data_IF_709885573429
#
_entry.id   IF_709885573429
#
_cell.length_a   1.000
_cell.length_b   1.000
_cell.length_c   1.000
_cell.angle_alpha   90.00
_cell.angle_beta   90.00
_cell.angle_gamma   90.00
#
_symmetry.space_group_name_H-M   'P 1'
#
loop_
_entity.id
_entity.type
_entity.pdbx_description
1 polymer ?
#
# COMPACT_ATOMS: atom_id res chain seq x y z
N UNK A 1 -50.74 -2.48 11.30
CA UNK A 1 -49.57 -3.14 10.91
C UNK A 1 -48.57 -2.87 9.48
N UNK A 2 -48.21 -1.56 9.94
CA UNK A 2 -47.36 -0.88 9.16
C UNK A 2 -45.97 -0.22 9.76
N UNK A 3 -45.96 -0.37 11.04
CA UNK A 3 -45.27 0.29 12.36
C UNK A 3 -43.57 -0.54 12.15
N UNK A 4 -43.74 -1.39 11.71
CA UNK A 4 -42.49 -2.56 11.64
C UNK A 4 -41.55 -3.04 10.96
N UNK A 5 -41.55 -2.34 9.51
CA UNK A 5 -40.93 -2.45 8.48
C UNK A 5 -39.31 -1.20 8.35
N UNK A 6 -39.95 -0.22 9.10
CA UNK A 6 -39.10 0.72 8.78
C UNK A 6 -37.87 0.68 9.87
N UNK A 7 -37.93 -0.15 10.18
CA UNK A 7 -36.59 0.28 11.50
C UNK A 7 -35.72 -1.27 10.79
N UNK A 8 -35.77 -1.93 10.21
CA UNK A 8 -35.06 -2.93 9.90
C UNK A 8 -33.84 -2.56 8.59
N UNK A 9 -34.17 -1.49 8.04
CA UNK A 9 -33.41 -0.33 6.86
C UNK A 9 -32.37 0.35 7.23
N UNK A 10 -32.07 0.66 8.87
CA UNK A 10 -31.36 1.75 8.93
C UNK A 10 -30.24 0.80 9.82
N UNK A 11 -29.39 -0.17 9.99
CA UNK A 11 -28.54 -1.06 10.19
C UNK A 11 -28.00 -1.67 9.19
N UNK A 12 -27.93 -1.64 7.87
CA UNK A 12 -27.26 -1.59 6.69
C UNK A 12 -26.07 -0.60 6.40
N UNK A 13 -25.75 0.47 6.88
CA UNK A 13 -25.41 1.67 6.69
C UNK A 13 -24.43 1.56 7.72
N UNK A 14 -24.03 0.75 8.54
CA UNK A 14 -22.66 1.04 9.42
C UNK A 14 -21.27 0.09 9.28
N UNK A 15 -21.74 -1.15 8.27
CA UNK A 15 -20.23 -2.07 8.47
C UNK A 15 -19.41 -1.99 7.18
N UNK A 16 -19.61 -1.18 6.22
CA UNK A 16 -18.51 -0.68 4.95
C UNK A 16 -17.10 0.31 5.17
N UNK A 17 -17.31 0.06 6.72
CA UNK A 17 -15.60 1.02 6.77
C UNK A 17 -14.72 0.57 7.82
N UNK A 18 -14.19 -0.74 7.27
CA UNK A 18 -13.06 -1.75 7.51
C UNK A 18 -12.37 -1.97 6.77
N UNK A 19 -11.77 -1.00 5.73
CA UNK A 19 -10.71 -1.61 5.09
C UNK A 19 -9.48 -0.76 5.32
N UNK A 20 -8.57 -2.06 5.89
CA UNK A 20 -7.25 -1.05 6.40
C UNK A 20 -6.74 -0.68 4.97
N UNK A 21 -7.04 0.45 5.01
CA UNK A 21 -6.24 0.99 3.71
C UNK A 21 -4.64 1.71 3.80
N UNK A 22 -3.98 1.23 2.67
CA UNK A 22 -2.64 2.18 2.79
C UNK A 22 -3.06 3.67 2.94
N UNK A 23 -2.56 4.01 3.79
CA UNK A 23 -1.99 5.55 4.29
C UNK A 23 -1.68 6.23 2.74
N UNK A 24 -2.65 7.15 2.35
CA UNK A 24 -2.41 7.73 1.37
C UNK A 24 -0.82 8.86 1.16
N UNK A 25 -0.40 8.71 2.11
CA UNK A 25 1.29 9.47 2.43
C UNK A 25 1.30 8.68 3.53
N UNK A 26 2.63 8.31 2.98
CA UNK A 26 3.80 7.60 3.70
C UNK A 26 4.73 8.35 4.21
N UNK A 27 5.96 8.66 5.24
CA UNK A 27 6.99 9.16 5.73
C UNK A 27 7.53 8.39 6.50
N UNK A 28 9.09 7.93 6.01
CA UNK A 28 9.94 7.63 7.16
C UNK A 28 10.48 8.34 8.19
N UNK A 29 10.30 7.75 9.29
CA UNK A 29 11.16 8.27 10.12
C UNK A 29 12.91 8.92 10.61
N UNK A 30 12.97 9.88 10.87
CA UNK A 30 14.16 10.20 10.55
C UNK A 30 15.40 9.88 11.34
N UNK A 31 15.02 8.87 12.36
CA UNK A 31 15.89 8.11 13.39
C UNK A 31 15.67 6.58 13.18
N UNK A 32 14.89 5.85 11.99
CA UNK A 32 15.22 4.98 11.90
C UNK A 32 15.01 4.05 10.18
N UNK A 33 15.68 3.35 9.58
CA UNK A 33 15.17 2.52 8.82
C UNK A 33 13.86 2.26 8.36
N UNK A 34 13.03 1.67 7.57
CA UNK A 34 11.82 1.45 7.16
C UNK A 34 12.14 -0.20 7.62
N UNK A 35 11.44 -0.51 8.93
CA UNK A 35 11.98 -2.00 8.48
C UNK A 35 11.03 -3.00 7.73
N UNK A 36 11.79 -3.44 6.78
CA UNK A 36 10.78 -3.81 5.68
C UNK A 36 10.20 -5.51 6.17
N UNK A 37 8.77 -5.21 5.98
CA UNK A 37 8.56 -7.15 6.61
C UNK A 37 8.20 -8.01 5.25
N UNK A 38 9.27 -8.97 5.20
CA UNK A 38 9.58 -9.74 4.28
C UNK A 38 8.60 -10.91 4.56
N UNK A 39 7.73 -10.97 5.73
CA UNK A 39 6.78 -12.38 5.61
C UNK A 39 5.84 -11.45 6.66
N UNK A 40 4.42 -10.49 5.62
CA UNK A 40 3.49 -10.47 5.83
C UNK A 40 2.26 -11.20 5.93
N UNK A 41 2.50 -12.49 5.53
CA UNK A 41 1.44 -13.22 5.62
C UNK A 41 0.71 -13.34 4.14
N UNK A 42 -0.97 -13.73 3.99
CA UNK A 42 -1.54 -13.73 3.01
C UNK A 42 -2.54 -12.79 3.06
N UNK A 43 -2.59 -11.80 4.00
CA UNK A 43 -3.75 -10.85 3.87
C UNK A 43 -3.50 -10.24 2.79
N UNK A 44 -4.29 -9.82 1.64
CA UNK A 44 -4.17 -8.06 0.96
C UNK A 44 -4.09 -7.47 1.34
N UNK A 45 -4.48 -6.67 2.66
CA UNK A 45 -4.39 -5.48 2.98
C UNK A 45 -2.72 -5.56 3.97
N UNK A 46 -2.37 -6.60 4.50
CA UNK A 46 -1.39 -6.30 5.05
C UNK A 46 -0.13 -6.92 3.97
N UNK A 47 -0.23 -7.25 2.97
CA UNK A 47 1.06 -7.21 1.39
C UNK A 47 0.48 -5.94 0.75
N UNK A 48 0.03 -5.01 0.96
CA UNK A 48 -0.49 -3.85 0.26
C UNK A 48 0.47 -2.97 1.24
N UNK A 49 0.29 -3.00 2.59
CA UNK A 49 1.11 -2.47 3.36
C UNK A 49 2.24 -2.31 3.68
N UNK A 50 2.63 -3.32 3.31
CA UNK A 50 4.06 -3.92 3.92
C UNK A 50 4.98 -3.69 1.96
N UNK A 51 4.18 -3.64 0.82
CA UNK A 51 4.86 -3.17 -0.28
C UNK A 51 4.82 -2.02 -0.60
N UNK A 52 4.09 -0.90 0.52
CA UNK A 52 4.28 -0.07 0.25
C UNK A 52 5.49 0.93 0.99
N UNK A 53 5.30 0.37 1.98
CA UNK A 53 6.79 0.39 3.20
C UNK A 53 7.82 0.67 2.67
N UNK A 54 7.91 -1.13 2.05
CA UNK A 54 9.51 -1.46 1.05
C UNK A 54 9.90 -0.77 -0.18
N UNK A 55 8.56 -0.16 -1.11
CA UNK A 55 8.66 1.06 -1.80
C UNK A 55 9.40 2.25 -1.09
N UNK A 56 9.09 2.65 0.02
CA UNK A 56 9.34 4.15 0.70
C UNK A 56 11.11 3.35 0.87
N UNK A 57 11.16 2.17 1.92
CA UNK A 57 12.10 2.00 2.09
C UNK A 57 13.38 2.30 0.94
N UNK A 58 13.23 1.29 -0.25
CA UNK A 58 13.93 1.33 -1.34
C UNK A 58 14.26 2.71 -1.91
N UNK A 59 13.06 3.36 -1.84
CA UNK A 59 13.30 5.11 -2.09
C UNK A 59 14.03 6.00 -2.23
N UNK A 60 14.68 6.79 -2.88
CA UNK A 60 16.18 7.80 -2.19
C UNK A 60 14.95 9.29 -1.68
N UNK A 61 13.88 8.82 -1.20
CA UNK A 61 13.25 10.26 -0.31
C UNK A 61 12.77 9.71 1.02
N UNK A 62 12.31 10.17 1.87
CA UNK A 62 11.42 10.06 2.81
C UNK A 62 10.17 9.91 2.95
N UNK A 63 9.59 10.44 2.04
CA UNK A 63 8.50 10.97 1.76
C UNK A 63 7.51 10.83 0.16
N UNK A 64 6.33 10.00 0.33
CA UNK A 64 5.91 9.92 -0.55
C UNK A 64 3.80 10.59 -0.57
N UNK A 65 3.67 10.39 -1.47
CA UNK A 65 1.67 11.07 -1.24
C UNK A 65 1.07 10.21 -2.54
N UNK A 66 -0.40 10.61 -2.37
CA UNK A 66 -1.56 9.70 -3.69
C UNK A 66 -0.64 8.30 -3.82
N UNK A 67 -0.53 7.23 -2.30
CA UNK A 67 0.25 6.31 -2.19
C UNK A 67 -1.26 5.21 -2.10
N UNK A 68 -1.18 4.59 -3.66
CA UNK A 68 -2.28 3.47 -3.97
C UNK A 68 -1.75 2.52 -4.33
N UNK A 69 -2.12 1.43 -3.27
CA UNK A 69 -1.82 -0.23 -3.66
C UNK A 69 -3.09 -1.16 -4.56
N UNK A 70 -2.35 -2.48 -5.37
CA UNK A 70 -3.56 -3.25 -5.41
C UNK A 70 -2.57 -4.32 -5.27
N UNK A 71 -3.58 -5.38 -4.65
CA UNK A 71 -3.04 -6.65 -4.54
C UNK A 71 -3.72 -7.90 -5.46
N UNK A 72 -2.99 -8.75 -6.43
CA UNK A 72 -3.90 -9.54 -7.42
C UNK A 72 -3.08 -10.78 -6.64
N UNK A 73 -3.88 -11.61 -6.53
CA UNK A 73 -3.41 -13.07 -5.60
C UNK A 73 -4.09 -14.08 -6.35
N UNK A 74 -3.29 -15.09 -6.78
CA UNK A 74 -3.05 -16.62 -7.64
C UNK A 74 -2.57 -17.71 -6.83
N UNK A 75 -3.34 -18.81 -5.74
CA UNK A 75 -2.89 -19.74 -5.23
C UNK A 75 -2.04 -19.39 -3.96
N UNK A 76 -1.09 -19.90 -4.35
CA UNK A 76 0.12 -19.11 -3.27
C UNK A 76 1.33 -18.29 -3.70
N UNK A 77 0.71 -17.32 -5.09
CA UNK A 77 1.76 -16.23 -5.18
C UNK A 77 0.61 -14.97 -5.27
N UNK A 78 1.55 -13.79 -4.72
CA UNK A 78 0.63 -12.46 -4.72
C UNK A 78 1.43 -11.35 -5.68
N UNK A 79 1.00 -10.68 -6.10
CA UNK A 79 1.47 -9.66 -6.92
C UNK A 79 1.03 -8.49 -6.39
N UNK A 80 1.95 -7.04 -5.49
CA UNK A 80 1.15 -5.64 -5.16
C UNK A 80 2.19 -4.79 -6.14
N UNK A 81 1.42 -3.93 -6.63
CA UNK A 81 1.29 -2.92 -7.45
C UNK A 81 1.25 -1.76 -6.63
N UNK A 82 2.24 -1.26 -6.38
CA UNK A 82 2.14 0.21 -5.65
C UNK A 82 2.84 1.51 -6.13
N UNK A 83 1.35 2.33 -6.55
CA UNK A 83 1.40 4.09 -7.47
C UNK A 83 1.91 4.76 -6.48
N UNK A 84 3.03 5.49 -6.16
CA UNK A 84 2.57 6.88 -5.28
C UNK A 84 3.82 7.84 -6.11
N UNK A 85 3.05 9.23 -5.34
CA UNK A 85 4.32 10.33 -5.79
C UNK A 85 5.68 10.34 -5.19
N UNK A 86 6.16 10.41 -4.93
CA UNK A 86 7.90 10.56 -4.35
C UNK A 86 8.08 11.81 -4.41
N UNK A 87 8.61 12.31 -3.03
CA UNK A 87 8.62 14.33 -2.64
C UNK A 87 10.21 14.50 -2.25
N UNK A 88 10.23 15.18 -2.38
CA UNK A 88 12.14 15.64 -2.02
C UNK A 88 12.98 15.80 -3.01
N UNK A 89 12.69 14.88 -3.94
CA UNK A 89 14.14 14.67 -4.72
C UNK A 89 14.94 16.08 -5.70
N UNK A 90 14.65 17.20 -5.86
CA UNK A 90 15.14 18.59 -6.15
C UNK A 90 14.41 19.81 -5.38
N UNK A 91 15.21 20.64 -5.12
CA UNK A 91 14.72 21.80 -5.33
C UNK A 91 13.96 22.12 -6.47
N UNK A 92 14.13 21.65 -7.83
CA UNK A 92 13.21 22.39 -9.22
C UNK A 92 12.26 21.29 -9.52
N UNK A 93 12.14 20.19 -9.22
CA UNK A 93 10.88 19.31 -9.12
C UNK A 93 11.27 18.43 -8.24
N UNK A 94 10.10 19.03 -7.46
CA UNK A 94 10.28 18.03 -6.19
C UNK A 94 9.34 16.33 -5.80
N UNK A 95 8.31 16.34 -7.08
CA UNK A 95 7.74 15.39 -7.38
C UNK A 95 7.81 14.83 -8.76
N UNK A 96 8.47 12.96 -8.38
CA UNK A 96 8.20 11.79 -9.28
C UNK A 96 7.22 11.12 -8.68
N UNK A 97 6.54 11.13 -9.80
CA UNK A 97 5.72 9.57 -10.13
C UNK A 97 6.07 8.66 -9.79
N UNK A 98 5.95 7.72 -9.32
CA UNK A 98 6.72 6.08 -8.84
C UNK A 98 5.97 5.12 -9.54
N UNK A 99 6.08 4.26 -9.96
CA UNK A 99 5.40 2.83 -9.85
C UNK A 99 6.32 1.35 -9.07
N UNK A 100 6.22 0.91 -7.97
CA UNK A 100 6.56 -0.33 -7.58
C UNK A 100 5.94 -1.21 -7.73
N UNK A 101 6.32 -2.55 -7.95
CA UNK A 101 5.95 -4.23 -8.18
C UNK A 101 7.04 -4.45 -6.87
N UNK A 102 6.17 -5.42 -5.80
CA UNK A 102 6.48 -6.64 -5.04
C UNK A 102 6.03 -8.18 -5.42
N UNK A 103 6.49 -8.84 -5.77
CA UNK A 103 6.14 -10.27 -6.25
C UNK A 103 6.41 -11.07 -4.48
N UNK A 104 5.05 -11.75 -3.93
CA UNK A 104 4.79 -12.43 -3.43
C UNK A 104 4.91 -14.18 -3.02
N UNK A 105 5.52 -15.04 -2.54
CA UNK A 105 5.13 -16.67 -2.32
C UNK A 105 5.34 -16.94 -1.15
N UNK A 106 4.14 -17.41 -1.15
CA UNK A 106 3.78 -17.88 0.12
C UNK A 106 3.35 -16.77 2.08
N UNK A 107 3.58 -15.55 1.30
CA UNK A 107 3.02 -14.52 1.79
C UNK A 107 4.78 -13.75 2.26
N UNK A 108 5.78 -14.43 1.64
CA UNK A 108 7.01 -14.00 2.05
C UNK A 108 7.21 -13.08 0.84
N UNK A 109 8.14 -11.38 0.89
CA UNK A 109 8.68 -10.83 -0.39
C UNK A 109 9.81 -11.68 -0.99
N UNK A 110 9.56 -12.14 -1.96
CA UNK A 110 10.81 -12.72 -3.33
C UNK A 110 10.95 -11.72 -3.78
N UNK A 111 10.20 -10.61 -4.21
CA UNK A 111 11.16 -9.73 -5.06
C UNK A 111 10.54 -8.20 -5.18
N UNK A 112 11.10 -7.35 -5.30
CA UNK A 112 10.58 -5.73 -5.48
C UNK A 112 11.17 -5.15 -6.15
N UNK A 113 10.58 -4.63 -7.11
CA UNK A 113 11.80 -3.81 -8.32
C UNK A 113 10.54 -2.76 -8.72
N UNK A 114 11.38 -1.20 -9.31
CA UNK A 114 10.36 -0.42 -10.02
C UNK A 114 10.31 -0.59 -11.59
N UNK A 115 8.67 -0.33 -11.45
CA UNK A 115 8.33 -0.57 -12.89
C UNK A 115 8.28 0.66 -13.32
N UNK A 116 8.30 1.73 -13.22
CA UNK A 116 8.15 3.65 -12.84
C UNK A 116 8.98 4.11 -12.44
N UNK A 117 9.42 5.30 -13.22
CA UNK A 117 9.63 6.36 -12.33
C UNK A 117 11.45 6.76 -11.72
N UNK A 118 11.68 5.38 -10.86
CA UNK A 118 13.18 4.98 -11.18
C UNK A 118 13.35 3.90 -11.84
N UNK A 119 14.90 3.65 -11.57
CA UNK A 119 15.45 2.17 -12.41
C UNK A 119 15.82 1.59 -11.39
N UNK A 120 16.19 0.18 -11.28
CA UNK A 120 16.59 -0.98 -10.32
C UNK A 120 17.88 -1.07 -10.85
#
# INVERSE_FOLDING_TARGET
>A
MLLRITLLLACLWVLNACANDVPQELSRPAAAPLEVDTHPGNDADDLQRACADTMLAYSPVDHATDVHARAMSQENDSIVIVQAVLLGLSRFDPRLPVTYRCDYHDGRLVRGRWLQGLSD
#
